data_IF_896357537309
#
_entry.id   IF_896357537309
#
_cell.length_a   1.000
_cell.length_b   1.000
_cell.length_c   1.000
_cell.angle_alpha   90.00
_cell.angle_beta   90.00
_cell.angle_gamma   90.00
#
_symmetry.space_group_name_H-M   'P 1'
#
loop_
_entity.id
_entity.type
_entity.pdbx_description
1 polymer ?
#
# COMPACT_ATOMS: atom_id res chain seq x y z
N UNK A 1 -8.47 -8.25 3.77
CA UNK A 1 -7.70 -7.70 2.03
C UNK A 1 -9.23 -7.57 1.51
N UNK A 2 -9.94 -6.34 1.80
CA UNK A 2 -11.22 -6.09 1.41
C UNK A 2 -11.00 -5.45 0.34
N UNK A 3 -10.08 -4.35 0.57
CA UNK A 3 -9.24 -3.21 0.35
C UNK A 3 -8.57 -3.10 -1.27
N UNK A 4 -7.41 -3.92 -0.65
CA UNK A 4 -6.70 -4.54 -1.67
C UNK A 4 -7.36 -5.31 -3.07
N UNK A 5 -8.15 -6.03 -2.60
CA UNK A 5 -8.86 -6.54 -3.07
C UNK A 5 -9.62 -5.49 -4.42
N UNK A 6 -10.21 -4.81 -4.19
CA UNK A 6 -10.34 -3.25 -4.93
C UNK A 6 -9.62 -2.86 -5.78
N UNK A 7 -8.20 -2.86 -5.79
CA UNK A 7 -7.37 -2.33 -6.59
C UNK A 7 -7.45 -2.85 -8.01
N UNK A 8 -7.55 -2.08 -9.49
CA UNK A 8 -7.75 -2.87 -10.09
C UNK A 8 -6.39 -2.83 -11.05
N UNK A 9 -5.26 -2.05 -10.44
CA UNK A 9 -3.69 -2.35 -10.94
C UNK A 9 -3.07 -3.37 -10.31
N UNK A 10 -2.62 -4.47 -10.90
CA UNK A 10 -1.95 -5.56 -10.61
C UNK A 10 -0.97 -5.18 -9.61
N UNK A 11 -0.06 -4.55 -10.16
CA UNK A 11 0.93 -3.88 -9.65
C UNK A 11 0.77 -3.37 -8.60
N UNK A 12 -0.32 -2.25 -7.93
CA UNK A 12 -0.37 -1.76 -7.31
C UNK A 12 -0.64 -2.48 -5.74
N UNK A 13 -1.52 -3.94 -6.60
CA UNK A 13 -2.48 -4.40 -5.66
C UNK A 13 -1.02 -5.27 -5.12
N UNK A 14 -0.26 -5.67 -5.66
CA UNK A 14 0.83 -7.11 -5.20
C UNK A 14 1.97 -5.77 -4.27
N UNK A 15 1.73 -4.59 -4.44
CA UNK A 15 3.10 -3.67 -3.72
C UNK A 15 1.83 -3.72 -2.21
N UNK A 16 0.18 -3.09 -2.42
CA UNK A 16 -0.50 -3.00 -1.26
C UNK A 16 -0.62 -4.25 -0.23
N UNK A 17 -0.19 -5.95 -0.98
CA UNK A 17 -0.60 -6.68 -0.30
C UNK A 17 0.91 -7.45 0.30
N UNK A 18 1.88 -6.59 -0.15
CA UNK A 18 3.93 -6.48 0.39
C UNK A 18 3.51 -5.66 1.11
N UNK A 19 3.00 -4.53 1.67
CA UNK A 19 2.94 -3.76 2.56
C UNK A 19 1.83 -3.78 3.66
N UNK A 20 0.84 -4.58 3.47
CA UNK A 20 0.28 -5.01 4.42
C UNK A 20 1.00 -6.57 4.79
N UNK A 21 1.21 -7.25 4.16
CA UNK A 21 2.06 -8.73 4.87
C UNK A 21 3.97 -8.00 5.95
N UNK A 22 4.23 -7.02 5.07
CA UNK A 22 5.44 -7.18 5.53
C UNK A 22 5.59 -6.03 6.44
N UNK A 23 4.52 -4.86 6.40
CA UNK A 23 4.56 -3.42 7.33
C UNK A 23 3.87 -3.46 8.49
N UNK A 24 3.64 -3.10 9.56
CA UNK A 24 2.67 -2.79 10.24
C UNK A 24 1.49 -1.88 10.34
N UNK A 25 0.30 -2.13 10.91
CA UNK A 25 -0.57 -0.81 11.19
C UNK A 25 0.12 0.88 10.98
N UNK A 26 1.22 0.69 12.05
CA UNK A 26 1.93 2.28 12.48
C UNK A 26 2.83 2.92 11.36
N UNK A 27 3.38 1.41 10.56
CA UNK A 27 4.73 1.92 9.61
C UNK A 27 3.32 2.18 8.23
N UNK A 28 2.96 1.94 8.00
CA UNK A 28 1.76 1.98 6.94
C UNK A 28 1.03 3.32 7.35
N UNK A 29 0.36 3.84 8.35
CA UNK A 29 -0.21 5.27 8.66
C UNK A 29 1.40 5.83 8.64
N UNK A 30 2.46 5.70 8.95
CA UNK A 30 3.85 6.99 8.60
C UNK A 30 3.62 6.83 7.37
N UNK A 31 3.71 5.80 6.76
CA UNK A 31 3.75 6.05 5.38
C UNK A 31 2.93 6.64 4.12
N UNK A 32 1.88 6.63 4.44
CA UNK A 32 0.20 7.17 4.32
C UNK A 32 0.51 9.00 4.85
N UNK A 33 0.42 9.05 5.52
CA UNK A 33 0.97 10.67 6.38
C UNK A 33 2.30 10.84 5.72
N UNK A 34 3.28 10.49 4.88
CA UNK A 34 4.64 10.62 4.71
C UNK A 34 4.52 11.34 3.20
N UNK A 35 5.74 10.78 2.39
CA UNK A 35 6.01 11.13 1.39
C UNK A 35 6.34 9.92 0.47
N UNK A 36 5.37 9.73 -0.59
CA UNK A 36 5.77 8.29 -1.35
C UNK A 36 7.16 7.71 -1.61
N UNK A 37 7.62 6.72 -1.22
CA UNK A 37 8.94 6.10 -1.27
C UNK A 37 9.30 5.66 -2.57
N UNK A 38 10.14 6.68 -2.99
CA UNK A 38 10.76 6.73 -4.13
C UNK A 38 11.94 5.16 -4.78
N UNK A 39 12.24 4.73 -3.67
CA UNK A 39 12.88 3.23 -4.37
C UNK A 39 11.98 2.25 -4.45
N UNK A 40 10.68 2.08 -3.50
CA UNK A 40 9.46 1.47 -3.69
C UNK A 40 9.00 1.28 -4.78
N UNK A 41 8.76 2.70 -5.36
CA UNK A 41 7.89 2.91 -6.76
C UNK A 41 8.53 2.39 -7.81
N UNK A 42 10.06 2.93 -7.76
CA UNK A 42 11.21 2.12 -8.79
C UNK A 42 11.18 0.80 -8.97
N UNK A 43 11.23 0.29 -7.36
CA UNK A 43 11.37 -1.48 -7.52
C UNK A 43 9.89 -2.19 -8.18
N UNK A 44 8.85 -1.55 -7.60
CA UNK A 44 7.58 -2.26 -8.29
C UNK A 44 6.78 -1.61 -9.32
N UNK A 45 7.69 -0.46 -9.96
CA UNK A 45 7.31 0.04 -11.29
C UNK A 45 5.85 1.06 -11.08
N UNK A 46 5.80 1.43 -9.77
CA UNK A 46 4.39 2.46 -9.94
C UNK A 46 4.61 3.49 -9.77
N UNK A 47 3.43 4.40 -9.83
CA UNK A 47 3.57 6.10 -9.71
C UNK A 47 3.46 6.44 -8.24
N UNK A 48 3.38 7.44 -8.06
CA UNK A 48 3.17 8.10 -6.44
C UNK A 48 1.82 7.72 -6.22
N UNK A 49 0.78 8.15 -7.19
CA UNK A 49 -0.65 7.73 -6.85
C UNK A 49 -1.10 6.51 -6.59
N UNK A 50 -0.37 5.53 -7.70
CA UNK A 50 -0.62 3.79 -7.35
C UNK A 50 0.06 3.94 -5.49
N UNK A 51 1.38 4.22 -5.54
CA UNK A 51 1.91 3.99 -4.04
C UNK A 51 0.91 4.29 -3.19
N UNK A 52 0.02 5.89 -3.06
CA UNK A 52 -0.22 6.05 -2.50
C UNK A 52 -1.96 5.42 -1.96
N UNK A 53 -2.37 4.93 -3.10
CA UNK A 53 -3.53 4.16 -3.22
C UNK A 53 -3.57 2.67 -2.26
N UNK A 54 -1.97 2.12 -2.81
CA UNK A 54 -1.74 0.92 -2.39
C UNK A 54 -1.43 0.66 -0.94
N UNK A 55 -0.89 2.09 -0.35
CA UNK A 55 -0.57 2.29 1.29
C UNK A 55 -1.62 2.28 1.69
N UNK A 56 -2.53 3.33 1.30
CA UNK A 56 -4.36 3.18 1.54
C UNK A 56 -4.82 2.28 1.93
N UNK A 57 -4.99 1.53 0.99
CA UNK A 57 -6.20 0.16 1.01
C UNK A 57 -5.06 -1.07 1.91
N UNK A 58 -3.57 -0.79 1.93
CA UNK A 58 -3.39 -1.58 3.01
C UNK A 58 -3.71 -1.47 3.88
N UNK A 59 -3.43 0.12 4.33
CA UNK A 59 -3.76 0.75 5.87
C UNK A 59 -5.20 0.28 6.11
N UNK A 60 -6.02 0.41 5.54
CA UNK A 60 -7.47 0.56 5.46
C UNK A 60 -7.26 -1.34 6.10
N UNK A 61 -7.19 -2.62 5.26
CA UNK A 61 -7.29 -3.43 5.45
C UNK A 61 -6.97 -3.67 7.04
N UNK A 62 -5.55 -3.51 7.34
CA UNK A 62 -4.99 -3.42 8.49
C UNK A 62 -6.14 -3.08 10.07
N UNK A 63 -6.98 -1.99 9.26
CA UNK A 63 -7.59 -0.75 10.53
C UNK A 63 -9.13 -1.61 10.33
N UNK A 64 -9.33 -2.20 9.38
CA UNK A 64 -10.85 -2.88 9.43
C UNK A 64 -10.74 -4.50 10.05
N UNK A 65 -9.62 -4.91 10.14
CA UNK A 65 -9.64 -5.92 11.47
C UNK A 65 -10.03 -7.08 10.89
N UNK A 66 -9.17 -7.65 9.58
CA UNK A 66 -9.24 -9.16 8.98
C UNK A 66 -10.79 -9.57 8.63
#
# INVERSE_FOLDING_TARGET
>A
MQMISQLHDGKTKAFAKHCFESSSTEKLRAAAEGKADSAEMKHWGITEGQWEEAVAAALADHEAGE
#
